data_IF_670805650690
#
_entry.id   IF_670805650690
#
_cell.length_a   1.000
_cell.length_b   1.000
_cell.length_c   1.000
_cell.angle_alpha   90.00
_cell.angle_beta   90.00
_cell.angle_gamma   90.00
#
_symmetry.space_group_name_H-M   'P 1'
#
loop_
_entity.id
_entity.type
_entity.pdbx_description
1 polymer ?
#
# COMPACT_ATOMS: atom_id res chain seq x y z
N UNK A 1 35.75 21.57 9.95
CA UNK A 1 34.82 20.93 9.85
C UNK A 1 34.65 20.36 8.78
N UNK A 2 34.02 18.91 9.01
CA UNK A 2 33.51 17.54 8.27
C UNK A 2 32.47 17.32 8.05
N UNK A 3 31.75 17.77 6.59
CA UNK A 3 30.55 17.96 6.11
C UNK A 3 29.67 16.30 6.43
N UNK A 4 28.82 16.20 7.21
CA UNK A 4 27.81 15.34 7.58
C UNK A 4 27.10 14.60 5.65
N UNK A 5 27.51 13.80 5.25
CA UNK A 5 26.77 13.67 3.97
C UNK A 5 25.48 12.94 5.27
N UNK A 6 24.50 13.21 4.17
CA UNK A 6 23.14 12.76 4.36
C UNK A 6 23.18 11.54 3.65
N UNK A 7 23.00 10.67 4.36
CA UNK A 7 22.74 9.00 3.76
C UNK A 7 21.22 8.87 3.10
N UNK A 8 20.76 8.86 2.27
CA UNK A 8 19.71 8.28 1.80
C UNK A 8 18.89 7.33 2.49
N UNK A 9 18.00 8.19 3.02
CA UNK A 9 16.86 6.51 3.25
C UNK A 9 16.95 5.14 2.66
N UNK A 10 17.20 3.91 3.19
CA UNK A 10 17.25 2.77 2.50
C UNK A 10 15.48 2.83 1.54
N UNK A 11 16.02 2.42 0.69
CA UNK A 11 15.01 2.16 -0.21
C UNK A 11 13.66 1.27 0.43
N UNK A 12 13.68 0.61 1.50
CA UNK A 12 12.77 0.18 2.53
C UNK A 12 12.55 0.43 3.68
N UNK A 13 13.22 1.88 4.09
CA UNK A 13 13.38 2.37 5.50
C UNK A 13 14.52 2.41 6.04
N UNK A 14 14.34 3.23 7.12
CA UNK A 14 15.55 3.40 8.08
C UNK A 14 15.17 1.44 9.18
N UNK A 15 14.33 0.75 8.82
CA UNK A 15 13.95 -0.47 9.58
C UNK A 15 13.64 -1.86 9.18
N UNK A 16 14.29 -2.76 9.63
CA UNK A 16 13.64 -4.32 9.66
C UNK A 16 12.42 -4.34 10.21
N UNK A 17 11.67 -3.19 9.51
CA UNK A 17 9.76 -3.41 10.16
C UNK A 17 9.44 -4.01 9.00
N UNK A 18 8.05 -4.88 9.43
CA UNK A 18 7.64 -5.22 8.67
C UNK A 18 6.95 -4.74 7.18
N UNK A 19 7.14 -5.47 6.01
CA UNK A 19 7.17 -4.74 5.03
C UNK A 19 5.77 -4.49 4.37
N UNK A 20 5.16 -5.68 4.46
CA UNK A 20 3.84 -6.52 3.71
C UNK A 20 3.49 -7.71 4.84
N UNK A 21 1.79 -7.18 4.86
CA UNK A 21 1.19 -8.40 6.05
C UNK A 21 0.69 -9.07 4.50
N UNK A 22 0.36 -10.40 4.79
CA UNK A 22 -0.80 -11.22 4.01
C UNK A 22 -2.08 -11.27 4.79
N UNK A 23 -2.80 -11.71 4.53
CA UNK A 23 -4.28 -12.35 5.23
C UNK A 23 -4.69 -13.24 4.21
N UNK A 24 -4.79 -14.43 4.89
CA UNK A 24 -5.46 -15.32 3.63
C UNK A 24 -6.94 -15.29 3.24
N UNK A 25 -7.72 -15.50 2.11
CA UNK A 25 -8.52 -14.79 2.25
C UNK A 25 -9.66 -16.47 1.52
N UNK A 26 -8.71 -17.30 1.34
CA UNK A 26 -9.49 -18.56 0.89
C UNK A 26 -8.35 -19.32 0.43
N UNK A 27 -8.15 -20.71 -0.24
CA UNK A 27 -7.61 -21.77 -0.85
C UNK A 27 -6.32 -21.50 -1.68
N UNK A 28 -7.17 -20.26 -2.73
CA UNK A 28 -5.98 -19.54 -3.61
C UNK A 28 -5.83 -18.11 -3.93
N UNK A 29 -6.80 -17.72 -2.61
CA UNK A 29 -7.03 -15.79 -2.65
C UNK A 29 -6.42 -15.35 -1.04
N UNK A 30 -5.40 -14.31 -0.96
CA UNK A 30 -4.88 -13.66 -0.37
C UNK A 30 -5.13 -12.02 -0.67
N UNK A 31 -5.32 -11.57 0.87
CA UNK A 31 -5.18 -9.82 0.72
C UNK A 31 -3.54 -9.88 0.72
N UNK A 32 -2.89 -8.89 -0.01
CA UNK A 32 -1.58 -8.50 0.56
C UNK A 32 -1.44 -6.90 1.00
N UNK A 33 -1.00 -6.35 2.04
CA UNK A 33 -1.15 -5.28 2.46
C UNK A 33 0.32 -4.60 2.61
N UNK A 34 0.66 -3.54 2.01
CA UNK A 34 1.64 -2.71 2.07
C UNK A 34 1.57 -1.87 2.17
N UNK A 35 3.05 -0.84 3.07
CA UNK A 35 3.10 0.13 3.05
C UNK A 35 3.90 0.99 2.03
N UNK A 36 3.48 2.08 1.57
CA UNK A 36 3.85 2.76 0.50
C UNK A 36 5.03 4.03 1.10
N UNK A 37 5.44 4.47 0.54
CA UNK A 37 6.35 5.98 0.86
C UNK A 37 6.83 6.17 -0.36
N UNK A 38 7.08 7.40 -0.57
CA UNK A 38 7.61 8.37 -1.85
C UNK A 38 9.28 8.16 -1.58
N UNK A 39 9.73 7.06 -1.87
CA UNK A 39 11.12 7.03 -1.23
C UNK A 39 11.57 5.77 -2.67
N UNK A 40 12.42 6.06 -3.30
CA UNK A 40 13.47 4.89 -4.41
C UNK A 40 12.71 5.04 -5.78
N UNK A 41 11.61 4.14 -5.99
CA UNK A 41 11.17 3.68 -7.43
C UNK A 41 9.78 4.37 -7.08
N UNK A 42 9.34 4.94 -6.01
CA UNK A 42 7.67 5.35 -5.67
C UNK A 42 8.02 6.75 -5.51
N UNK A 43 9.39 7.64 -5.61
CA UNK A 43 9.34 8.93 -5.34
C UNK A 43 8.70 10.32 -5.94
N UNK A 44 7.96 9.51 -7.54
CA UNK A 44 6.85 10.48 -7.55
C UNK A 44 5.54 10.00 -7.60
N UNK A 45 4.86 9.11 -6.56
CA UNK A 45 4.10 8.64 -6.36
C UNK A 45 2.96 9.69 -5.97
N UNK A 46 1.45 9.44 -6.26
CA UNK A 46 0.57 10.62 -5.86
C UNK A 46 -0.05 10.73 -4.54
N UNK A 47 0.02 9.23 -3.75
CA UNK A 47 -0.16 9.27 -2.20
C UNK A 47 0.42 8.26 -1.68
N UNK A 48 1.04 8.72 -0.71
CA UNK A 48 1.80 8.27 -0.01
C UNK A 48 0.47 6.86 1.16
N UNK A 49 0.58 5.89 1.73
CA UNK A 49 -0.10 5.48 2.71
C UNK A 49 0.10 3.66 2.15
N UNK A 50 -0.92 3.08 2.67
CA UNK A 50 -0.90 1.36 2.58
C UNK A 50 -2.05 0.89 1.66
N UNK A 51 -1.79 0.23 0.82
CA UNK A 51 -2.08 -0.32 -0.36
C UNK A 51 -2.66 -1.46 -0.03
N UNK A 52 -3.69 -1.96 -0.25
CA UNK A 52 -4.65 -3.60 -0.30
C UNK A 52 -4.33 -4.20 -1.78
N UNK A 53 -3.91 -5.65 -1.99
CA UNK A 53 -4.22 -6.23 -3.29
C UNK A 53 -4.48 -7.35 -2.97
N UNK A 54 -5.73 -7.57 -4.01
CA UNK A 54 -6.09 -9.29 -4.04
C UNK A 54 -5.05 -9.62 -4.59
N UNK A 55 -4.40 -10.77 -4.48
CA UNK A 55 -3.77 -11.72 -4.74
C UNK A 55 -4.62 -13.16 -5.11
N UNK A 56 -4.39 -13.95 -6.21
CA UNK A 56 -4.99 -15.41 -6.69
C UNK A 56 -4.20 -16.02 -7.41
N UNK A 57 -3.76 -17.13 -6.67
CA UNK A 57 -2.84 -18.22 -7.18
C UNK A 57 -3.62 -19.31 -8.48
N UNK A 58 -4.81 -19.03 -8.64
CA UNK A 58 -5.69 -20.06 -9.32
C UNK A 58 -5.49 -19.07 -10.56
N UNK A 59 -5.22 -18.31 -10.96
CA UNK A 59 -5.31 -17.42 -12.39
C UNK A 59 -3.53 -16.99 -12.82
N UNK A 60 -3.78 -17.42 -14.30
CA UNK A 60 -2.74 -17.07 -15.14
C UNK A 60 -1.85 -15.54 -14.71
N UNK A 61 -0.45 -15.92 -14.60
CA UNK A 61 0.46 -14.54 -14.34
C UNK A 61 -0.38 -13.59 -15.45
N UNK A 62 0.30 -13.97 -16.60
CA UNK A 62 -0.65 -12.74 -17.63
C UNK A 62 -1.85 -12.17 -17.77
N UNK A 63 -3.08 -13.09 -16.91
CA UNK A 63 -4.19 -12.49 -16.84
C UNK A 63 -4.64 -11.85 -15.17
N UNK A 64 -3.59 -11.17 -14.84
CA UNK A 64 -4.15 -9.81 -14.04
C UNK A 64 -3.89 -10.87 -11.92
N UNK A 65 -3.32 -11.90 -11.34
CA UNK A 65 -3.20 -12.82 -10.72
C UNK A 65 -2.94 -11.61 -9.21
N UNK A 66 -2.44 -10.10 -9.27
CA UNK A 66 -1.93 -9.03 -8.26
C UNK A 66 -2.99 -8.55 -9.02
N UNK A 67 -3.85 -7.82 -8.12
CA UNK A 67 -4.45 -6.39 -8.43
C UNK A 67 -4.65 -5.36 -7.34
N UNK A 68 -4.16 -4.28 -7.78
CA UNK A 68 -4.70 -3.77 -6.48
C UNK A 68 -6.07 -2.83 -6.51
N UNK A 69 -6.44 -2.85 -5.25
CA UNK A 69 -8.01 -2.45 -4.84
C UNK A 69 -7.27 -0.75 -4.26
N UNK A 70 -8.80 -0.62 -5.39
CA UNK A 70 -9.50 1.11 -5.04
C UNK A 70 -9.49 1.47 -3.80
N UNK A 71 -9.17 2.04 -2.87
CA UNK A 71 -9.74 2.69 -1.61
C UNK A 71 -10.85 3.55 -1.56
N UNK A 72 -10.32 4.45 -2.93
CA UNK A 72 -11.19 5.57 -3.07
C UNK A 72 -12.07 5.10 -4.82
N UNK A 73 -13.25 4.74 -4.37
CA UNK A 73 -13.49 4.54 -5.85
C UNK A 73 -14.54 5.51 -7.01
N UNK A 74 -14.18 6.71 -5.91
CA UNK A 74 -15.21 8.12 -6.84
C UNK A 74 -14.40 9.05 -6.63
N UNK A 75 -12.71 8.81 -6.43
CA UNK A 75 -11.65 9.89 -6.62
C UNK A 75 -10.73 9.73 -7.51
N UNK A 76 -9.55 10.30 -7.22
CA UNK A 76 -8.27 10.09 -8.50
C UNK A 76 -7.31 11.04 -7.91
N UNK A 77 -6.09 10.68 -8.32
CA UNK A 77 -4.99 11.62 -8.13
C UNK A 77 -4.30 11.29 -9.61
N UNK A 78 -3.47 12.62 -9.72
CA UNK A 78 -2.60 12.66 -10.93
C UNK A 78 -2.85 13.00 -12.13
N UNK A 79 -4.14 13.55 -12.37
CA UNK A 79 -5.05 12.76 -13.79
C UNK A 79 -4.16 13.87 -14.80
N UNK A 80 -3.28 14.58 -15.08
CA UNK A 80 -2.46 14.62 -16.04
C UNK A 80 -1.29 13.97 -15.93
N UNK A 81 -0.72 12.86 -15.28
CA UNK A 81 0.66 12.31 -15.31
C UNK A 81 0.27 11.13 -15.05
N UNK A 82 -0.51 10.81 -14.44
CA UNK A 82 -0.81 8.96 -14.18
C UNK A 82 -1.64 8.55 -15.73
N UNK A 83 -1.12 7.22 -15.89
CA UNK A 83 -1.68 6.55 -16.77
C UNK A 83 -3.48 6.16 -16.36
N UNK A 84 -3.62 6.01 -15.06
CA UNK A 84 -4.65 4.97 -14.44
C UNK A 84 -4.64 6.21 -13.18
N UNK A 85 -5.40 7.30 -13.43
CA UNK A 85 -5.82 7.92 -12.28
C UNK A 85 -6.48 7.57 -10.78
N UNK A 86 -7.19 6.54 -11.22
CA UNK A 86 -8.31 6.23 -10.10
C UNK A 86 -7.37 5.58 -9.01
N UNK A 87 -6.20 4.93 -9.59
CA UNK A 87 -5.72 4.39 -8.61
C UNK A 87 -4.16 4.83 -7.94
N UNK A 88 -4.67 5.65 -8.57
CA UNK A 88 -3.28 6.70 -8.29
C UNK A 88 -3.88 7.38 -6.73
N UNK A 89 -4.78 7.05 -6.42
CA UNK A 89 -5.15 7.74 -4.80
C UNK A 89 -5.63 6.33 -4.09
N UNK A 90 -5.39 4.79 -4.87
CA UNK A 90 -5.74 4.09 -4.19
C UNK A 90 -5.37 3.79 -2.69
N UNK A 91 -3.72 4.56 -1.62
CA UNK A 91 -3.42 3.73 -0.93
C UNK A 91 -4.68 4.52 0.14
N UNK A 92 -4.43 3.50 1.19
CA UNK A 92 -5.66 4.27 2.47
C UNK A 92 -4.40 5.27 3.30
N UNK A 93 -5.10 6.33 3.61
CA UNK A 93 -4.65 7.39 4.51
C UNK A 93 -4.69 7.43 5.97
N UNK A 94 -3.78 7.88 6.67
CA UNK A 94 -3.46 7.47 7.95
C UNK A 94 -5.15 8.51 8.62
N UNK A 95 -5.08 7.79 10.09
CA UNK A 95 -6.71 8.22 10.13
C UNK A 95 -8.24 7.35 9.34
N UNK A 96 -7.47 6.68 8.42
CA UNK A 96 -9.02 6.26 7.52
C UNK A 96 -8.70 4.59 7.49
N UNK A 97 -10.36 4.23 7.31
CA UNK A 97 -10.18 2.52 7.28
C UNK A 97 -10.91 2.14 6.21
N UNK A 98 -10.10 0.69 5.46
CA UNK A 98 -11.51 0.73 4.78
C UNK A 98 -11.86 -0.88 4.55
N UNK A 99 -12.77 -1.12 4.52
CA UNK A 99 -12.72 -2.61 4.63
C UNK A 99 -13.71 -3.13 2.96
N UNK A 100 -12.55 -4.29 2.64
CA UNK A 100 -12.38 -4.40 1.58
C UNK A 100 -13.18 -5.36 0.71
N UNK A 101 -14.11 -5.03 -0.37
CA UNK A 101 -15.45 -5.25 -0.34
C UNK A 101 -15.48 -7.07 -1.50
N UNK A 102 -16.13 -7.76 -0.71
CA UNK A 102 -15.97 -9.67 -1.07
C UNK A 102 -15.83 -10.14 -0.14
N UNK A 103 -14.63 -9.92 0.45
CA UNK A 103 -13.52 -10.26 1.42
C UNK A 103 -13.92 -10.24 3.14
N UNK A 104 -14.89 -8.69 3.45
CA UNK A 104 -14.78 -8.88 4.67
C UNK A 104 -13.26 -8.17 5.54
N UNK A 105 -12.87 -8.29 4.70
CA UNK A 105 -10.96 -7.93 5.65
C UNK A 105 -11.07 -6.16 6.17
N UNK A 106 -11.17 -5.57 7.27
CA UNK A 106 -11.21 -4.60 7.38
C UNK A 106 -9.75 -4.06 7.92
N UNK A 107 -9.07 -3.06 7.26
CA UNK A 107 -7.85 -2.58 7.47
C UNK A 107 -7.88 -1.23 7.66
N UNK A 108 -6.94 -1.03 9.00
CA UNK A 108 -7.14 0.51 9.83
C UNK A 108 -5.82 1.11 9.16
N UNK A 109 -5.51 2.56 9.19
CA UNK A 109 -4.32 3.10 9.34
C UNK A 109 -4.13 3.87 10.25
N UNK A 110 -3.55 3.59 11.35
CA UNK A 110 -4.17 4.57 12.85
C UNK A 110 -2.92 5.31 12.70
N UNK A 111 -1.59 5.73 12.17
CA UNK A 111 -0.67 6.13 12.40
C UNK A 111 0.88 5.55 11.45
N UNK A 112 1.38 6.67 11.58
CA UNK A 112 2.94 7.11 10.58
C UNK A 112 3.93 8.12 11.60
N UNK A 113 4.88 6.88 11.64
CA UNK A 113 6.17 7.76 12.72
C UNK A 113 6.67 8.88 11.83
N UNK A 114 7.62 9.04 12.55
CA UNK A 114 8.68 10.67 11.51
C UNK A 114 9.52 10.02 10.83
N UNK A 115 9.70 8.41 11.03
CA UNK A 115 10.93 7.52 10.15
C UNK A 115 10.27 6.94 9.65
N UNK A 116 8.72 6.66 9.10
CA UNK A 116 7.96 6.51 7.88
C UNK A 116 7.08 5.24 8.16
N UNK A 117 7.19 4.92 9.63
CA UNK A 117 6.72 3.08 9.80
C UNK A 117 5.00 3.56 9.67
N UNK A 118 4.34 2.65 9.73
CA UNK A 118 2.99 3.21 9.74
C UNK A 118 2.00 2.18 10.98
N UNK A 119 1.70 1.91 11.87
CA UNK A 119 0.95 1.63 12.52
C UNK A 119 -0.40 0.94 11.92
N UNK A 120 -0.81 -0.13 11.46
CA UNK A 120 -1.73 -0.78 10.36
C UNK A 120 -2.54 -1.64 11.13
N UNK A 121 -3.81 -1.92 11.63
CA UNK A 121 -4.61 -2.78 12.04
C UNK A 121 -5.11 -3.41 11.41
N UNK A 122 -5.07 -5.17 10.99
CA UNK A 122 -5.92 -5.94 10.21
C UNK A 122 -7.00 -6.32 10.61
N UNK A 123 -7.90 -6.71 10.54
CA UNK A 123 -9.09 -7.34 11.58
C UNK A 123 -9.65 -8.46 10.16
N UNK A 124 -9.55 -9.99 10.02
CA UNK A 124 -10.03 -10.70 9.39
C UNK A 124 -11.57 -10.77 9.49
N UNK A 125 -12.24 -11.36 8.33
CA UNK A 125 -13.41 -11.36 8.50
C UNK A 125 -14.49 -12.34 9.39
#
# INVERSE_FOLDING_TARGET
GTGEGTAGSPPFGLGNGTKLAVVRTGSDSALAVEARAQLGNDVTGCREGVLVYRVRSGVESGSGPVQVIDAHPRTGACARTSVHPPLADAPIDVGETFTVPGEGVRVEVENRTASGAYTVKITPA
#
